data_IF_613723250242
#
_entry.id   IF_613723250242
#
_cell.length_a   1.000
_cell.length_b   1.000
_cell.length_c   1.000
_cell.angle_alpha   90.00
_cell.angle_beta   90.00
_cell.angle_gamma   90.00
#
_symmetry.space_group_name_H-M   'P 1'
#
loop_
_entity.id
_entity.type
_entity.pdbx_description
1 polymer ?
#
# COMPACT_ATOMS: atom_id res chain seq x y z
N UNK A 1 9.74 -10.19 -12.80
CA UNK A 1 8.65 -9.71 -13.84
C UNK A 1 7.39 -10.21 -13.39
N UNK A 2 6.99 -11.55 -12.64
CA UNK A 2 5.87 -11.70 -12.10
C UNK A 2 4.99 -11.46 -11.01
N UNK A 3 6.48 -11.14 -10.11
CA UNK A 3 6.48 -11.04 -8.37
C UNK A 3 5.11 -9.87 -8.51
N UNK A 4 6.29 -8.61 -8.97
CA UNK A 4 6.38 -6.98 -9.30
C UNK A 4 4.38 -6.82 -9.21
N UNK A 5 4.34 -7.36 -10.72
CA UNK A 5 3.37 -7.26 -11.10
C UNK A 5 1.67 -7.42 -10.27
N UNK A 6 1.87 -9.16 -10.02
CA UNK A 6 1.03 -9.68 -8.62
C UNK A 6 1.41 -8.57 -7.20
N UNK A 7 1.89 -8.12 -6.73
CA UNK A 7 1.57 -7.47 -5.98
C UNK A 7 1.31 -5.89 -6.05
N UNK A 8 1.70 -5.71 -7.08
CA UNK A 8 0.66 -4.11 -7.41
C UNK A 8 -0.72 -4.08 -7.45
N UNK A 9 -1.32 -5.91 -8.27
CA UNK A 9 -2.40 -6.03 -8.84
C UNK A 9 -3.04 -6.56 -7.55
N UNK A 10 -2.12 -7.08 -6.29
CA UNK A 10 -2.71 -7.49 -5.05
C UNK A 10 -3.21 -5.91 -4.03
N UNK A 11 -2.12 -4.50 -4.38
CA UNK A 11 -2.48 -3.60 -3.85
C UNK A 11 -3.20 -3.17 -4.18
N UNK A 12 -4.00 -2.99 -5.74
CA UNK A 12 -4.82 -2.31 -6.18
C UNK A 12 -6.54 -3.25 -5.55
N UNK A 13 -6.43 -4.41 -5.50
CA UNK A 13 -7.92 -5.25 -5.26
C UNK A 13 -8.07 -4.47 -3.35
N UNK A 14 -6.95 -4.27 -3.51
CA UNK A 14 -7.16 -3.57 -1.44
C UNK A 14 -7.87 -2.05 -1.78
N UNK A 15 -7.27 -1.03 -2.44
CA UNK A 15 -7.92 0.48 -2.29
C UNK A 15 -7.58 0.81 -3.50
N UNK A 16 -7.26 0.44 -4.60
CA UNK A 16 -7.80 0.13 -6.12
C UNK A 16 -7.00 1.01 -7.00
N UNK A 17 -7.12 2.04 -7.91
CA UNK A 17 -5.62 2.55 -8.37
C UNK A 17 -5.43 3.71 -7.92
N UNK A 18 -5.56 4.30 -7.18
CA UNK A 18 -5.14 5.41 -6.20
C UNK A 18 -3.72 5.05 -4.84
N UNK A 19 -2.94 5.61 -5.18
CA UNK A 19 -1.63 5.64 -3.97
C UNK A 19 -0.62 4.76 -3.66
N UNK A 20 -0.57 3.89 -4.67
CA UNK A 20 1.21 2.82 -4.41
C UNK A 20 1.74 4.16 -4.09
N UNK A 21 1.94 5.26 -5.52
CA UNK A 21 3.16 5.88 -5.13
C UNK A 21 3.10 6.68 -3.96
N UNK A 22 2.09 7.11 -3.58
CA UNK A 22 1.85 8.27 -2.66
C UNK A 22 1.97 7.56 -0.97
N UNK A 23 2.01 6.46 -0.93
CA UNK A 23 1.97 5.68 0.30
C UNK A 23 3.63 4.99 0.26
N UNK A 24 4.12 4.47 -0.62
CA UNK A 24 5.11 3.37 -0.85
C UNK A 24 6.05 3.98 0.47
N UNK A 25 6.43 5.06 -0.25
CA UNK A 25 7.94 6.35 0.63
C UNK A 25 7.59 6.31 2.05
N UNK A 26 6.76 6.58 2.45
CA UNK A 26 6.53 6.83 4.02
C UNK A 26 6.60 5.77 5.26
N UNK A 27 6.89 6.34 5.81
CA UNK A 27 6.71 5.19 6.88
C UNK A 27 5.89 4.79 7.66
N UNK A 28 5.46 3.27 8.07
CA UNK A 28 3.85 3.03 8.63
C UNK A 28 3.24 3.68 8.81
N UNK A 29 3.15 4.49 10.16
CA UNK A 29 2.59 5.79 11.05
C UNK A 29 1.88 7.16 10.44
N UNK A 30 3.06 7.40 9.14
CA UNK A 30 2.60 8.27 8.07
C UNK A 30 1.64 7.73 7.20
N UNK A 31 2.15 6.70 6.47
CA UNK A 31 1.01 5.64 5.56
C UNK A 31 -0.16 5.80 6.33
N UNK A 32 -0.38 4.88 7.34
CA UNK A 32 -1.76 5.05 7.73
C UNK A 32 -2.70 6.45 8.06
N UNK A 33 -1.99 7.52 8.42
CA UNK A 33 -2.83 8.98 8.50
C UNK A 33 -2.99 9.33 6.78
N UNK A 34 -1.54 9.13 6.23
CA UNK A 34 -2.17 9.08 4.53
C UNK A 34 -3.45 8.41 3.87
N UNK A 35 -3.47 7.01 4.10
CA UNK A 35 -4.55 6.54 3.86
C UNK A 35 -5.68 6.48 4.56
N UNK A 36 -5.94 7.15 5.88
CA UNK A 36 -7.18 7.61 6.68
C UNK A 36 -7.93 9.11 5.82
N UNK A 37 -6.79 9.96 5.27
CA UNK A 37 -6.93 11.35 4.26
C UNK A 37 -7.40 10.89 3.51
N UNK A 38 -7.25 9.89 2.52
CA UNK A 38 -7.52 9.45 1.18
C UNK A 38 -9.30 8.62 1.05
N UNK A 39 -8.86 7.98 2.21
CA UNK A 39 -10.03 7.12 2.20
C UNK A 39 -11.21 7.10 3.25
N UNK A 40 -11.34 8.24 4.20
CA UNK A 40 -11.52 8.73 5.44
C UNK A 40 -11.12 7.90 6.59
N UNK A 41 -12.04 8.42 7.84
CA UNK A 41 -11.80 7.43 9.04
C UNK A 41 -12.46 6.09 9.43
N UNK A 42 -13.09 5.72 8.25
CA UNK A 42 -13.99 4.30 7.76
C UNK A 42 -13.27 3.51 7.54
N UNK A 43 -12.46 3.71 7.56
CA UNK A 43 -11.04 2.75 6.80
C UNK A 43 -10.21 1.44 7.31
N UNK A 44 -10.95 0.27 7.27
CA UNK A 44 -10.65 -1.11 7.99
C UNK A 44 -8.84 -1.02 8.17
N UNK A 45 -8.70 -0.75 9.48
CA UNK A 45 -7.69 -0.56 9.83
C UNK A 45 -6.61 -2.17 9.30
N UNK A 46 -7.06 -3.14 9.31
CA UNK A 46 -7.20 -4.87 9.06
C UNK A 46 -6.39 -4.65 7.37
N UNK A 47 -7.11 -4.09 6.74
CA UNK A 47 -6.59 -3.89 5.50
C UNK A 47 -6.21 -2.98 5.17
N UNK A 48 -5.81 -1.57 6.10
CA UNK A 48 -4.97 -0.72 5.57
C UNK A 48 -2.96 -1.35 5.88
N UNK A 49 -3.50 -2.08 7.23
CA UNK A 49 -2.13 -2.81 7.60
C UNK A 49 -1.44 -4.47 6.73
N UNK A 50 -2.88 -4.97 5.67
CA UNK A 50 -2.48 -5.86 4.55
C UNK A 50 -1.62 -5.15 3.55
N UNK A 51 -2.74 -4.36 3.31
CA UNK A 51 -1.58 -3.49 2.07
C UNK A 51 -0.59 -2.83 2.44
N UNK A 52 0.16 -2.16 3.36
CA UNK A 52 1.29 -1.68 3.72
C UNK A 52 2.17 -2.89 4.11
N UNK A 53 1.92 -3.83 4.19
CA UNK A 53 2.95 -5.08 4.04
C UNK A 53 3.12 -5.41 2.46
N UNK A 54 2.38 -5.45 1.84
CA UNK A 54 2.17 -5.26 0.28
C UNK A 54 3.22 -4.89 -0.26
N UNK A 55 3.05 -3.09 0.35
CA UNK A 55 4.10 -2.15 -0.18
C UNK A 55 5.33 -2.26 0.38
N UNK A 56 5.62 -2.97 1.57
CA UNK A 56 7.24 -3.65 2.01
C UNK A 56 7.42 -4.02 1.03
N UNK A 57 6.64 -5.19 0.46
CA UNK A 57 7.83 -5.88 -0.03
C UNK A 57 8.00 -5.79 -1.36
N UNK A 58 7.00 -5.24 -2.07
CA UNK A 58 7.42 -4.31 -3.31
C UNK A 58 8.83 -3.15 -3.30
N UNK A 59 9.36 -2.72 -1.96
CA UNK A 59 9.76 -2.02 -2.29
C UNK A 59 11.68 -2.83 -1.95
N UNK A 60 11.25 -3.99 -1.47
CA UNK A 60 12.16 -5.01 -1.34
C UNK A 60 13.05 -5.25 -3.14
N UNK A 61 11.70 -5.38 -4.18
CA UNK A 61 11.63 -5.48 -4.98
C UNK A 61 12.16 -4.99 -6.37
N UNK A 62 11.58 -3.47 -5.79
CA UNK A 62 11.86 -2.23 -6.73
C UNK A 62 13.67 -1.77 -6.22
N UNK A 63 14.44 -1.71 -5.41
CA UNK A 63 15.84 -2.05 -4.93
C UNK A 63 16.76 -2.74 -5.44
N UNK A 64 16.25 -3.85 -5.80
CA UNK A 64 17.47 -4.58 -6.76
C UNK A 64 18.14 -4.29 -7.67
#
# INVERSE_FOLDING_TARGET
MEEDERLINEAHDLFGDYSIFEVIDLDRPAAIERMKEMYGNEVELAKVEEYLDILEKLKKYTNN
#
